data_IF_122830686213
#
_entry.id   IF_122830686213
#
_cell.length_a   1.000
_cell.length_b   1.000
_cell.length_c   1.000
_cell.angle_alpha   90.00
_cell.angle_beta   90.00
_cell.angle_gamma   90.00
#
_symmetry.space_group_name_H-M   'P 1'
#
loop_
_entity.id
_entity.type
_entity.pdbx_description
1 polymer ?
#
# COMPACT_ATOMS: atom_id res chain seq x y z
N UNK A 1 -2.35 -1.06 5.26
CA UNK A 1 -2.70 -0.86 6.52
C UNK A 1 -3.29 -2.30 6.87
N UNK A 2 -4.74 -2.65 6.79
CA UNK A 2 -5.16 -3.60 7.11
C UNK A 2 -5.20 -4.78 6.04
N UNK A 3 -4.76 -4.89 4.97
CA UNK A 3 -4.06 -6.20 4.35
C UNK A 3 -2.71 -6.33 4.94
N UNK A 4 -2.04 -4.96 5.18
CA UNK A 4 -0.47 -5.93 5.73
C UNK A 4 -0.39 -6.35 6.90
N UNK A 5 -1.46 -5.87 8.26
CA UNK A 5 -1.46 -6.45 9.23
C UNK A 5 -2.09 -7.96 9.18
N UNK A 6 -2.74 -8.39 8.20
CA UNK A 6 -3.40 -9.67 7.80
C UNK A 6 -2.63 -10.53 7.02
N UNK A 7 -1.50 -10.06 6.54
CA UNK A 7 -0.23 -10.34 6.04
C UNK A 7 0.93 -10.84 6.55
N UNK A 8 0.99 -9.80 7.87
CA UNK A 8 1.77 -10.07 8.88
C UNK A 8 1.41 -11.17 10.06
N UNK A 9 0.21 -11.06 10.24
CA UNK A 9 -0.72 -12.32 11.13
C UNK A 9 -0.53 -13.48 10.39
N UNK A 10 -0.79 -13.58 8.87
CA UNK A 10 -0.89 -15.47 8.06
C UNK A 10 0.52 -15.17 8.22
N UNK A 11 1.39 -14.63 7.84
CA UNK A 11 2.48 -14.88 7.31
C UNK A 11 4.35 -14.73 7.96
N UNK A 12 3.96 -13.60 8.48
CA UNK A 12 4.97 -12.35 8.78
C UNK A 12 5.13 -13.26 10.72
N UNK A 13 4.19 -13.60 11.41
CA UNK A 13 4.38 -13.90 13.19
C UNK A 13 5.23 -15.42 12.79
N UNK A 14 4.82 -16.27 11.88
CA UNK A 14 5.38 -17.04 11.99
C UNK A 14 6.57 -17.79 11.64
N UNK A 15 7.83 -16.46 11.38
CA UNK A 15 9.03 -16.50 10.77
C UNK A 15 9.93 -15.76 13.01
N UNK A 16 8.72 -15.63 13.24
CA UNK A 16 9.28 -15.13 14.66
C UNK A 16 10.29 -14.31 14.87
N UNK A 17 10.03 -12.88 14.07
CA UNK A 17 11.27 -11.97 14.40
C UNK A 17 11.21 -11.40 15.30
N UNK A 18 12.35 -10.88 15.62
CA UNK A 18 12.31 -10.25 16.52
C UNK A 18 12.06 -8.75 16.59
N UNK A 19 11.92 -8.28 15.39
CA UNK A 19 11.64 -7.10 14.86
C UNK A 19 10.58 -6.87 14.03
N UNK A 20 9.80 -5.57 13.91
CA UNK A 20 8.66 -5.69 12.58
C UNK A 20 8.55 -4.47 12.15
N UNK A 21 8.82 -4.14 10.77
CA UNK A 21 8.13 -2.66 10.11
C UNK A 21 7.55 -2.53 9.27
N UNK A 22 6.50 -1.76 9.56
CA UNK A 22 5.43 -0.94 8.96
C UNK A 22 5.70 0.19 8.11
N UNK A 23 5.63 0.47 6.66
CA UNK A 23 5.36 1.01 5.90
C UNK A 23 3.88 1.21 5.24
N UNK A 24 3.07 2.15 5.52
CA UNK A 24 1.88 2.06 4.28
C UNK A 24 1.47 3.72 4.72
N UNK A 25 0.65 4.26 3.51
CA UNK A 25 0.10 5.04 3.66
C UNK A 25 -0.87 5.35 2.19
N UNK A 26 0.02 5.44 1.19
CA UNK A 26 -1.08 5.89 -0.40
C UNK A 26 -1.70 4.47 -0.69
N UNK A 27 -1.55 3.10 -0.29
CA UNK A 27 -2.44 2.31 -0.82
C UNK A 27 -3.58 2.27 0.24
N UNK A 28 -3.50 2.34 1.33
CA UNK A 28 -4.83 2.46 2.30
C UNK A 28 -5.26 4.17 1.90
N UNK A 29 -4.95 4.99 1.90
CA UNK A 29 -5.64 6.64 1.20
C UNK A 29 -6.60 6.16 -0.23
N UNK A 30 -5.86 5.40 -1.10
CA UNK A 30 -6.36 5.09 -2.30
C UNK A 30 -7.81 4.49 -2.38
N UNK A 31 -7.68 3.11 -1.53
CA UNK A 31 -8.95 2.68 -0.90
C UNK A 31 -9.92 3.19 -0.03
N UNK A 32 -9.37 3.62 0.99
CA UNK A 32 -10.49 4.41 1.90
C UNK A 32 -10.91 5.88 1.15
N UNK A 33 -10.13 6.44 0.19
CA UNK A 33 -10.74 7.66 -0.33
C UNK A 33 -12.19 7.07 -1.04
N UNK A 34 -11.74 5.97 -1.96
CA UNK A 34 -13.03 5.87 -2.59
C UNK A 34 -14.31 4.71 -2.23
N UNK A 35 -14.14 4.03 -1.07
CA UNK A 35 -14.71 3.55 -0.47
C UNK A 35 -15.15 3.47 0.71
N UNK A 36 -14.50 4.54 1.92
CA UNK A 36 -14.93 4.57 2.72
C UNK A 36 -14.78 3.67 4.42
N UNK A 37 -14.01 2.33 3.32
CA UNK A 37 -14.35 1.39 4.37
C UNK A 37 -13.20 0.44 3.92
N UNK A 38 -12.22 -0.35 4.83
CA UNK A 38 -11.63 -1.53 4.53
C UNK A 38 -12.78 -2.77 3.91
N UNK A 39 -13.71 -3.06 4.44
CA UNK A 39 -15.16 -3.38 3.90
C UNK A 39 -14.99 -4.10 3.02
N UNK A 40 -14.81 -2.76 2.17
CA UNK A 40 -15.27 -2.57 0.60
C UNK A 40 -14.49 -2.12 -0.29
N UNK A 41 -14.30 -3.36 -0.68
CA UNK A 41 -12.97 -3.10 -2.00
C UNK A 41 -13.40 -3.62 -3.15
N UNK A 42 -12.64 -2.99 -4.00
CA UNK A 42 -12.84 -4.29 -5.51
C UNK A 42 -12.59 -5.66 -5.27
N UNK A 43 -12.98 -6.46 -5.44
CA UNK A 43 -12.55 -8.27 -5.96
C UNK A 43 -11.15 -8.57 -5.36
N UNK A 44 -10.26 -7.88 -6.24
CA UNK A 44 -8.63 -8.50 -6.00
C UNK A 44 -8.35 -7.20 -4.75
N UNK A 45 -8.56 -6.56 -4.08
CA UNK A 45 -8.80 -6.20 -2.65
C UNK A 45 -9.25 -6.49 -1.85
N UNK A 46 -10.16 -7.42 -2.02
CA UNK A 46 -10.97 -8.13 -0.67
C UNK A 46 -10.55 -8.68 0.51
N UNK A 47 -10.35 -8.15 1.36
CA UNK A 47 -9.54 -8.83 3.08
C UNK A 47 -10.61 -9.90 2.89
N UNK A 48 -11.43 -10.15 3.08
CA UNK A 48 -12.52 -11.29 2.80
C UNK A 48 -12.91 -11.77 1.55
N UNK A 49 -12.34 -12.86 0.81
CA UNK A 49 -12.72 -13.06 -0.45
C UNK A 49 -13.98 -14.81 -0.26
N UNK A 50 -15.31 -13.83 -0.85
CA UNK A 50 -16.41 -15.33 -0.60
C UNK A 50 -15.86 -16.01 -1.48
N UNK A 51 -15.86 -17.29 -0.85
CA UNK A 51 -15.48 -18.63 -1.65
C UNK A 51 -16.80 -19.02 -2.32
N UNK A 52 -17.90 -18.33 -2.43
CA UNK A 52 -19.69 -18.91 -3.01
C UNK A 52 -19.12 -18.15 -4.63
N UNK A 53 -17.94 -18.53 -5.07
CA UNK A 53 -17.35 -18.17 -6.41
C UNK A 53 -18.20 -19.58 -7.12
N UNK A 54 -19.47 -18.52 -7.91
CA UNK A 54 -20.46 -19.45 -9.09
C UNK A 54 -19.03 -20.24 -9.58
N UNK A 55 -19.83 -21.77 -10.38
CA UNK A 55 -19.54 -22.88 -10.35
C UNK A 55 -18.67 -22.71 -11.85
N UNK A 56 -18.87 -21.73 -13.09
CA UNK A 56 -18.65 -21.03 -13.83
C UNK A 56 -16.63 -20.29 -13.74
N UNK A 57 -16.44 -20.28 -12.64
CA UNK A 57 -15.72 -19.36 -12.26
C UNK A 57 -14.51 -20.15 -11.65
N UNK A 58 -14.60 -21.58 -10.96
CA UNK A 58 -13.88 -22.54 -11.16
C UNK A 58 -13.71 -22.94 -11.95
N UNK A 59 -14.46 -23.10 -13.07
CA UNK A 59 -14.28 -24.19 -14.46
C UNK A 59 -13.25 -23.03 -15.17
N UNK A 60 -13.11 -21.83 -15.44
CA UNK A 60 -12.44 -21.26 -15.39
C UNK A 60 -11.47 -20.70 -15.07
N UNK A 61 -10.92 -20.78 -13.68
CA UNK A 61 -9.85 -21.17 -13.21
C UNK A 61 -9.11 -22.19 -13.19
N UNK A 62 -9.86 -23.38 -13.21
CA UNK A 62 -9.03 -24.71 -13.68
C UNK A 62 -8.38 -24.96 -15.12
N UNK A 63 -9.11 -24.31 -16.31
CA UNK A 63 -8.95 -23.96 -17.44
C UNK A 63 -7.77 -23.15 -17.36
N UNK A 64 -7.17 -22.11 -16.57
CA UNK A 64 -6.38 -21.12 -16.78
C UNK A 64 -5.10 -21.92 -16.37
N UNK A 65 -5.68 -22.78 -15.59
CA UNK A 65 -4.25 -23.48 -14.53
C UNK A 65 -3.79 -24.88 -15.94
N UNK A 66 -4.81 -25.47 -15.78
CA UNK A 66 -4.24 -26.05 -17.54
C UNK A 66 -3.43 -25.30 -18.58
N UNK A 67 -4.47 -24.24 -18.86
CA UNK A 67 -3.46 -23.64 -20.01
C UNK A 67 -2.16 -22.83 -19.69
N UNK A 68 -1.74 -22.97 -18.61
CA UNK A 68 -0.65 -22.12 -17.90
C UNK A 68 0.59 -23.50 -18.18
N UNK A 69 -0.05 -24.95 -17.82
CA UNK A 69 0.69 -25.93 -17.38
C UNK A 69 1.20 -26.57 -18.97
N UNK A 70 0.24 -26.42 -19.74
CA UNK A 70 0.55 -26.73 -20.98
C UNK A 70 0.92 -26.40 -22.21
N UNK A 71 0.71 -24.71 -22.13
CA UNK A 71 1.69 -23.81 -22.37
C UNK A 71 1.91 -22.72 -21.59
N UNK A 72 3.21 -22.75 -20.82
CA UNK A 72 3.64 -21.61 -19.93
C UNK A 72 3.77 -20.16 -20.79
N UNK A 73 3.78 -18.70 -20.54
CA UNK A 73 3.94 -17.86 -21.20
C UNK A 73 3.06 -17.30 -22.43
N UNK A 74 2.41 -18.53 -22.84
CA UNK A 74 1.66 -18.07 -24.48
C UNK A 74 0.63 -17.11 -24.18
N UNK A 75 -0.05 -16.98 -23.30
CA UNK A 75 -0.78 -15.85 -23.29
C UNK A 75 -0.32 -14.37 -23.19
N UNK A 76 0.99 -14.09 -22.60
CA UNK A 76 1.93 -12.52 -22.76
C UNK A 76 2.13 -12.89 -24.16
N UNK A 77 2.44 -13.87 -25.19
CA UNK A 77 3.25 -13.71 -26.77
C UNK A 77 1.71 -13.74 -27.88
N UNK A 78 1.06 -14.38 -27.46
CA UNK A 78 -0.31 -14.28 -28.04
C UNK A 78 -1.35 -13.26 -27.90
N UNK A 79 -1.47 -12.82 -26.67
CA UNK A 79 -2.35 -11.51 -26.62
C UNK A 79 -1.85 -9.70 -27.02
N UNK A 80 -0.94 -9.66 -27.42
CA UNK A 80 -0.73 -8.64 -28.05
C UNK A 80 -0.68 -8.88 -29.83
N UNK A 81 -1.58 -10.18 -30.24
CA UNK A 81 -1.71 -10.59 -31.47
C UNK A 81 -3.01 -10.60 -31.76
N UNK A 82 -3.65 -10.73 -30.90
CA UNK A 82 -5.52 -10.64 -30.78
C UNK A 82 -6.08 -10.02 -30.48
N UNK A 83 -5.11 -9.37 -29.16
CA UNK A 83 -5.83 -7.72 -28.51
C UNK A 83 -4.74 -6.69 -28.95
N UNK A 84 -4.57 -5.98 -29.71
CA UNK A 84 -3.83 -4.84 -30.14
C UNK A 84 -3.89 -3.78 -29.42
N UNK A 85 -2.92 -3.11 -28.63
CA UNK A 85 -2.69 -2.15 -27.56
C UNK A 85 -3.69 -0.60 -27.90
N UNK A 86 -4.55 -1.16 -27.27
CA UNK A 86 -5.90 -0.09 -27.17
C UNK A 86 -7.20 -0.35 -26.87
N UNK A 87 -7.47 -1.66 -26.98
CA UNK A 87 -8.93 -2.20 -26.86
C UNK A 87 -8.93 -2.68 -25.05
N UNK A 88 -9.34 -1.43 -24.32
CA UNK A 88 -9.65 -1.39 -23.12
C UNK A 88 -8.86 -1.48 -21.93
N UNK A 89 -8.86 -0.25 -21.58
CA UNK A 89 -8.33 -0.35 -19.72
C UNK A 89 -9.44 -0.45 -19.06
N UNK A 90 -10.15 -0.59 -19.47
CA UNK A 90 -11.99 -0.75 -18.50
C UNK A 90 -11.86 -2.34 -18.22
N UNK A 91 -11.78 -2.83 -19.05
CA UNK A 91 -11.39 -4.39 -18.81
C UNK A 91 -10.58 -4.35 -17.48
N UNK A 92 -9.82 -4.13 -17.41
CA UNK A 92 -8.80 -4.02 -16.07
C UNK A 92 -8.72 -2.90 -15.17
N UNK A 93 -9.78 -2.00 -15.30
CA UNK A 93 -9.88 -0.97 -14.29
C UNK A 93 -10.96 -1.40 -13.34
N UNK A 94 -9.58 -1.64 -12.35
CA UNK A 94 -10.24 -2.23 -11.12
C UNK A 94 -11.06 -1.77 -10.56
N UNK A 95 -10.69 -0.18 -10.10
CA UNK A 95 -12.01 0.55 -9.71
C UNK A 95 -13.03 1.09 -10.56
N UNK A 96 -13.37 0.74 -11.49
CA UNK A 96 -14.55 1.43 -12.20
C UNK A 96 -16.01 1.62 -11.21
N UNK A 97 -16.02 0.39 -10.56
CA UNK A 97 -17.57 0.72 -9.97
C UNK A 97 -17.34 1.41 -9.10
N UNK A 98 -16.32 1.70 -8.43
CA UNK A 98 -16.20 2.74 -7.38
C UNK A 98 -15.71 3.96 -7.35
N UNK A 99 -15.21 4.75 -8.51
CA UNK A 99 -14.97 5.82 -8.64
C UNK A 99 -16.17 6.90 -8.90
N UNK A 100 -17.16 6.25 -8.76
CA UNK A 100 -18.47 7.17 -8.82
C UNK A 100 -18.78 7.22 -7.26
N UNK A 101 -18.44 6.82 -6.29
CA UNK A 101 -18.50 7.04 -5.13
C UNK A 101 -17.49 8.31 -4.66
N UNK A 102 -17.95 8.99 -4.51
CA UNK A 102 -17.03 10.87 -4.29
C UNK A 102 -17.10 11.16 -2.68
N UNK A 103 -16.23 10.42 -2.18
CA UNK A 103 -16.30 11.45 -0.55
C UNK A 103 -15.30 12.71 -1.21
N UNK A 104 -15.45 13.71 -0.21
CA UNK A 104 -15.31 14.80 0.19
C UNK A 104 -13.86 14.81 1.38
N UNK A 105 -12.87 14.96 0.96
CA UNK A 105 -11.79 15.57 1.84
C UNK A 105 -12.06 15.13 3.42
N UNK A 106 -13.49 16.66 3.97
CA UNK A 106 -14.14 16.27 5.05
C UNK A 106 -14.27 15.59 5.51
N UNK A 107 -14.77 13.91 4.56
CA UNK A 107 -15.47 12.94 4.85
C UNK A 107 -14.29 11.83 5.40
N UNK A 108 -13.04 11.95 4.39
CA UNK A 108 -12.28 11.13 4.16
C UNK A 108 -10.84 11.08 5.31
N UNK A 109 -10.78 12.22 5.70
CA UNK A 109 -9.53 12.67 6.91
C UNK A 109 -10.54 12.03 7.89
N UNK A 110 -11.96 12.02 8.98
CA UNK A 110 -11.84 11.50 10.16
C UNK A 110 -12.43 9.76 9.94
N UNK A 111 -12.30 9.24 8.53
CA UNK A 111 -12.13 8.09 7.74
C UNK A 111 -10.99 7.33 8.12
N UNK A 112 -9.82 7.88 7.64
CA UNK A 112 -7.77 7.98 7.77
C UNK A 112 -8.13 7.67 9.26
N UNK A 113 -8.85 8.75 9.63
CA UNK A 113 -8.15 8.64 11.62
C UNK A 113 -8.33 8.00 12.20
N UNK A 114 -9.98 7.02 11.88
CA UNK A 114 -11.02 5.92 12.41
C UNK A 114 -9.89 4.82 12.13
N UNK A 115 -9.74 4.29 10.67
CA UNK A 115 -9.82 3.37 10.07
C UNK A 115 -8.37 2.94 10.01
N UNK A 116 -7.89 3.75 9.12
CA UNK A 116 -6.22 3.62 8.79
C UNK A 116 -5.33 3.74 10.28
N UNK A 117 -5.75 4.86 11.21
CA UNK A 117 -4.97 4.49 13.10
C UNK A 117 -5.44 3.34 13.34
N UNK A 118 -6.75 2.86 13.66
CA UNK A 118 -6.88 1.72 14.16
C UNK A 118 -5.90 0.60 13.41
N UNK A 119 -5.77 0.26 12.44
CA UNK A 119 -4.82 -1.01 11.66
C UNK A 119 -3.68 -1.02 12.10
N UNK A 120 -2.93 0.67 12.18
CA UNK A 120 -1.71 1.18 12.28
C UNK A 120 -1.78 0.41 13.88
N UNK A 121 -2.29 0.92 15.21
CA UNK A 121 -2.24 0.70 16.18
C UNK A 121 -2.87 -1.26 16.61
N UNK A 122 -3.77 -1.61 15.79
CA UNK A 122 -3.92 -3.20 15.65
C UNK A 122 -2.15 -3.45 15.70
N UNK A 123 -1.43 -3.23 14.67
CA UNK A 123 -0.28 -4.07 14.64
C UNK A 123 0.67 -3.82 15.29
N UNK A 124 1.09 -2.35 15.92
CA UNK A 124 1.49 -2.24 17.21
C UNK A 124 1.31 -3.27 18.66
N UNK A 125 -0.16 -3.66 18.64
CA UNK A 125 -0.83 -4.40 19.75
C UNK A 125 -0.69 -5.70 19.64
N UNK A 126 -0.55 -6.27 18.51
CA UNK A 126 -0.42 -7.86 17.88
C UNK A 126 0.79 -8.15 17.69
N UNK A 127 2.23 -7.11 17.47
CA UNK A 127 3.36 -7.11 17.39
C UNK A 127 3.77 -7.54 18.88
N UNK A 128 3.58 -6.84 19.86
CA UNK A 128 3.65 -6.66 21.36
C UNK A 128 3.01 -8.08 21.82
N UNK A 129 2.06 -8.52 21.39
CA UNK A 129 1.18 -9.40 22.31
C UNK A 129 2.51 -10.67 21.49
N UNK A 130 2.61 -10.52 21.32
CA UNK A 130 3.74 -11.86 20.89
C UNK A 130 4.85 -11.63 20.70
N UNK A 131 5.52 -10.77 21.60
CA UNK A 131 6.87 -10.28 21.89
C UNK A 131 7.47 -9.54 21.02
N UNK A 132 7.08 -9.59 19.68
CA UNK A 132 7.92 -8.82 18.60
C UNK A 132 8.22 -7.49 19.02
N UNK A 133 9.36 -6.52 18.92
CA UNK A 133 9.29 -4.95 18.65
C UNK A 133 8.61 -4.62 17.52
N UNK A 134 7.74 -3.70 17.45
CA UNK A 134 7.52 -2.89 16.22
C UNK A 134 8.31 -1.45 15.77
N UNK A 135 8.17 -1.52 14.58
CA UNK A 135 8.61 -0.10 13.92
C UNK A 135 7.87 0.74 13.12
N UNK A 136 7.48 1.78 13.01
CA UNK A 136 6.86 1.96 12.20
C UNK A 136 7.40 3.16 11.45
N UNK A 137 6.71 3.62 9.85
CA UNK A 137 7.82 3.83 8.78
C UNK A 137 6.89 4.95 8.01
N UNK A 138 6.99 6.38 8.12
CA UNK A 138 6.13 6.82 7.03
C UNK A 138 6.35 6.72 5.61
N UNK A 139 5.82 7.07 4.78
CA UNK A 139 5.48 6.62 3.74
C UNK A 139 6.38 7.99 2.88
N UNK A 140 7.52 7.55 1.85
CA UNK A 140 7.67 9.06 1.28
C UNK A 140 6.88 9.15 0.07
N UNK A 141 6.61 10.10 -0.71
CA UNK A 141 6.23 10.64 -2.08
C UNK A 141 6.80 11.69 -2.93
N UNK A 142 6.06 11.73 -4.19
CA UNK A 142 6.54 12.65 -5.11
C UNK A 142 5.41 13.44 -5.45
N UNK A 143 4.00 13.19 -4.08
CA UNK A 143 3.18 13.94 -4.45
C UNK A 143 3.29 15.15 -4.22
N UNK A 144 3.80 16.09 -5.18
CA UNK A 144 3.40 17.78 -4.86
C UNK A 144 2.36 18.12 -6.36
N UNK A 145 1.87 19.30 -5.85
CA UNK A 145 1.22 20.40 -6.77
C UNK A 145 1.15 20.48 -8.32
N UNK A 146 2.70 20.85 -8.50
CA UNK A 146 3.58 21.06 -10.24
C UNK A 146 3.19 19.22 -10.53
N UNK A 147 3.18 18.02 -10.10
CA UNK A 147 2.85 16.96 -10.45
C UNK A 147 1.41 16.41 -10.46
N UNK A 148 0.56 16.89 -10.35
CA UNK A 148 -1.19 16.92 -10.97
C UNK A 148 -1.24 17.19 -12.26
N UNK A 149 -0.11 18.05 -12.76
CA UNK A 149 -0.67 18.39 -13.79
C UNK A 149 0.07 17.39 -14.84
N UNK A 150 -0.88 16.42 -15.26
CA UNK A 150 -0.34 15.49 -16.37
C UNK A 150 -2.27 14.70 -16.45
N UNK A 151 -2.31 14.01 -17.72
CA UNK A 151 -3.49 13.93 -18.06
C UNK A 151 -3.84 11.80 -17.20
N UNK A 152 -2.67 11.62 -16.64
CA UNK A 152 -3.05 10.88 -15.69
C UNK A 152 -3.97 10.92 -14.39
N UNK A 153 -3.67 11.98 -14.03
CA UNK A 153 -4.60 12.33 -12.72
C UNK A 153 -5.97 12.34 -13.32
N UNK A 154 -6.15 13.08 -14.38
CA UNK A 154 -7.63 13.17 -14.52
C UNK A 154 -8.12 11.91 -14.98
N UNK A 155 -7.53 10.79 -15.84
CA UNK A 155 -7.72 9.49 -16.19
C UNK A 155 -7.65 8.50 -14.48
N UNK A 156 -7.80 8.85 -13.45
CA UNK A 156 -7.42 8.38 -12.38
C UNK A 156 -8.99 8.62 -11.09
N UNK A 157 -10.11 9.41 -11.68
CA UNK A 157 -11.22 9.44 -11.61
C UNK A 157 -11.65 8.78 -10.20
N UNK A 158 -10.60 10.26 -9.08
CA UNK A 158 -11.15 10.87 -8.33
C UNK A 158 -11.55 12.07 -8.25
N UNK A 159 -12.97 12.40 -8.23
CA UNK A 159 -13.12 13.88 -8.25
C UNK A 159 -12.05 14.64 -6.82
N UNK A 160 -11.67 14.12 -6.37
CA UNK A 160 -11.05 14.81 -5.10
C UNK A 160 -9.91 15.66 -5.81
N UNK A 161 -9.56 17.08 -5.46
CA UNK A 161 -8.23 17.99 -5.74
C UNK A 161 -7.31 17.15 -5.52
N UNK A 162 -6.07 17.35 -6.45
CA UNK A 162 -5.13 17.22 -6.28
C UNK A 162 -4.29 17.50 -4.74
N UNK A 163 -4.53 18.81 -4.12
CA UNK A 163 -4.36 19.55 -3.30
C UNK A 163 -5.11 18.25 -2.10
N UNK A 164 -5.99 17.96 -2.27
CA UNK A 164 -6.49 16.97 -1.38
C UNK A 164 -6.34 15.74 -0.87
N UNK A 165 -5.49 15.33 -2.06
CA UNK A 165 -4.68 13.98 -1.84
C UNK A 165 -3.91 13.89 -1.62
N UNK A 166 -2.84 15.22 -1.59
CA UNK A 166 -1.43 15.87 -1.00
C UNK A 166 -1.50 15.92 0.47
N UNK A 167 -3.26 16.68 0.49
CA UNK A 167 -3.23 17.15 2.17
C UNK A 167 -3.72 15.57 3.05
N UNK A 168 -4.25 14.35 2.55
CA UNK A 168 -4.66 13.31 3.09
C UNK A 168 -3.47 12.25 3.21
N UNK A 169 -2.50 12.44 2.43
CA UNK A 169 -1.63 11.83 2.58
C UNK A 169 -0.58 12.35 3.16
N UNK A 170 -0.36 13.63 3.54
CA UNK A 170 0.36 14.09 4.64
C UNK A 170 -0.09 13.68 6.02
N UNK A 171 -1.45 13.54 5.91
CA UNK A 171 -2.47 13.40 7.05
C UNK A 171 -2.21 11.90 7.79
N UNK A 172 -1.94 10.98 6.92
CA UNK A 172 -1.37 9.85 7.10
C UNK A 172 -0.74 9.64 7.40
N UNK A 173 0.64 10.02 6.87
CA UNK A 173 2.00 10.70 7.72
C UNK A 173 1.55 10.78 9.15
N UNK A 174 1.52 12.02 9.23
CA UNK A 174 0.73 12.57 11.17
C UNK A 174 0.32 11.38 11.33
N UNK A 175 -1.12 10.55 11.30
CA UNK A 175 -1.68 9.30 11.94
C UNK A 175 0.00 8.27 12.39
N UNK A 176 0.64 8.14 11.45
CA UNK A 176 1.91 7.26 11.71
C UNK A 176 2.85 7.70 12.85
N UNK A 177 3.01 9.48 12.75
CA UNK A 177 4.25 9.69 13.81
C UNK A 177 3.29 9.97 15.32
N UNK A 178 1.87 10.01 15.24
CA UNK A 178 1.00 10.29 16.42
C UNK A 178 0.97 8.86 17.28
N UNK A 179 1.07 7.76 16.45
CA UNK A 179 0.93 6.39 16.94
C UNK A 179 2.54 5.93 17.13
N UNK A 180 2.51 6.28 16.77
CA UNK A 180 4.43 6.42 17.20
C UNK A 180 4.59 6.31 18.17
N UNK A 181 4.59 7.98 18.72
CA UNK A 181 4.55 8.88 19.98
C UNK A 181 4.44 8.05 21.21
N UNK A 182 2.49 7.77 20.66
CA UNK A 182 1.43 8.11 21.64
C UNK A 182 2.39 6.41 22.37
N UNK A 183 2.18 5.22 21.51
CA UNK A 183 2.57 4.10 21.59
C UNK A 183 3.71 3.74 22.15
N UNK A 184 4.86 4.53 22.17
CA UNK A 184 6.74 4.48 22.60
C UNK A 184 6.88 3.77 21.65
N UNK A 185 6.99 3.83 19.82
CA UNK A 185 7.28 2.99 19.57
C UNK A 185 8.50 3.56 18.15
N UNK A 186 9.62 2.80 17.97
CA UNK A 186 10.39 3.37 17.09
C UNK A 186 9.93 4.01 15.62
N UNK A 187 10.50 5.46 15.78
CA UNK A 187 10.07 5.70 13.78
C UNK A 187 11.05 6.13 13.21
N UNK A 188 10.84 5.44 12.24
CA UNK A 188 12.02 5.90 11.23
C UNK A 188 10.79 7.12 9.88
N UNK A 189 10.99 8.00 10.03
CA UNK A 189 10.19 8.95 9.35
C UNK A 189 11.32 9.52 7.89
N UNK A 190 10.95 7.95 7.17
CA UNK A 190 11.45 8.65 5.20
C UNK A 190 10.62 9.92 4.94
N UNK A 191 9.84 10.51 5.17
CA UNK A 191 9.55 11.81 4.65
C UNK A 191 10.20 12.99 5.08
N UNK A 192 10.68 13.09 6.46
CA UNK A 192 12.16 13.89 6.54
C UNK A 192 13.03 13.70 5.87
N UNK A 193 13.85 12.30 5.63
CA UNK A 193 14.85 12.16 5.72
C UNK A 193 15.25 11.58 4.33
N UNK A 194 14.30 11.65 3.28
CA UNK A 194 14.39 11.20 2.31
C UNK A 194 14.26 12.66 0.80
N UNK A 195 15.04 12.60 0.58
CA UNK A 195 14.78 13.33 -1.07
C UNK A 195 13.67 13.69 -1.79
N UNK A 196 12.26 13.81 -1.96
CA UNK A 196 11.13 13.45 -2.45
C UNK A 196 11.31 14.22 -3.84
N UNK A 197 12.43 13.86 -4.84
CA UNK A 197 12.25 14.14 -5.74
C UNK A 197 12.05 13.15 -7.22
N UNK A 198 12.24 13.53 -8.71
CA UNK A 198 12.31 12.93 -9.31
C UNK A 198 13.23 11.98 -9.95
N UNK A 199 15.17 12.63 -9.50
CA UNK A 199 16.34 12.22 -9.13
C UNK A 199 15.89 10.31 -8.35
N UNK A 200 15.15 10.24 -7.83
CA UNK A 200 14.88 9.26 -6.81
C UNK A 200 13.83 8.41 -6.68
N UNK A 201 12.71 8.82 -7.11
CA UNK A 201 11.42 8.55 -7.16
C UNK A 201 11.13 9.07 -8.79
N UNK A 202 10.53 8.11 -9.81
CA UNK A 202 10.54 8.20 -11.14
C UNK A 202 8.70 7.95 -11.26
N UNK A 203 7.66 8.01 -10.43
CA UNK A 203 6.32 8.11 -10.59
C UNK A 203 6.19 9.13 -9.21
N UNK A 204 4.86 9.11 -8.54
CA UNK A 204 4.34 9.60 -7.75
C UNK A 204 5.20 8.53 -6.02
N UNK A 205 5.16 7.47 -6.46
CA UNK A 205 5.06 6.68 -4.65
C UNK A 205 6.40 5.74 -5.36
N UNK A 206 7.27 5.29 -6.23
CA UNK A 206 8.09 4.25 -6.39
C UNK A 206 9.23 4.90 -6.49
N UNK A 207 10.42 4.23 -5.91
CA UNK A 207 11.44 4.18 -6.12
C UNK A 207 12.52 3.86 -7.18
N UNK A 208 13.26 4.87 -7.80
CA UNK A 208 14.29 3.93 -8.60
C UNK A 208 15.70 3.65 -7.97
N UNK A 209 16.46 2.99 -8.70
CA UNK A 209 17.81 2.65 -8.26
C UNK A 209 18.31 3.01 -7.13
N UNK A 210 18.37 4.44 -7.43
CA UNK A 210 19.34 5.73 -6.25
C UNK A 210 18.53 5.76 -5.49
N UNK A 211 16.87 5.74 -5.74
CA UNK A 211 16.29 5.66 -4.65
C UNK A 211 16.06 5.30 -3.69
N UNK A 212 16.30 3.19 -4.21
CA UNK A 212 16.14 2.53 -3.28
C UNK A 212 17.61 2.14 -2.41
N UNK A 213 18.72 2.17 -2.95
CA UNK A 213 19.70 2.55 -2.43
C UNK A 213 20.11 3.50 -1.26
N UNK A 214 19.32 4.88 -1.55
CA UNK A 214 19.36 5.84 -0.12
C UNK A 214 17.99 5.61 0.40
N UNK A 215 17.12 4.76 0.83
CA UNK A 215 16.44 4.54 1.56
C UNK A 215 17.07 3.04 2.43
N UNK A 216 17.60 2.34 1.41
CA UNK A 216 18.21 1.10 2.46
C UNK A 216 19.04 1.65 3.10
N UNK A 217 20.34 2.66 2.64
CA UNK A 217 21.29 3.44 3.95
C UNK A 217 20.14 3.64 5.09
N UNK A 218 19.50 4.60 4.86
CA UNK A 218 18.12 5.40 5.99
C UNK A 218 18.35 4.53 7.16
N UNK A 219 17.49 3.35 6.46
CA UNK A 219 16.76 2.24 7.43
C UNK A 219 17.81 1.28 7.93
N UNK A 220 18.90 1.13 7.47
CA UNK A 220 20.20 0.42 7.71
C UNK A 220 20.89 1.57 8.67
N UNK A 221 20.92 2.22 9.00
CA UNK A 221 21.42 3.55 10.13
C UNK A 221 20.53 3.31 11.45
N UNK A 222 19.11 3.64 10.84
CA UNK A 222 17.85 3.67 12.12
C UNK A 222 17.85 2.37 13.14
N UNK A 223 18.32 1.08 11.94
CA UNK A 223 18.56 -0.37 12.42
C UNK A 223 19.55 -0.67 13.54
N UNK A 224 20.68 0.03 13.26
CA UNK A 224 21.86 0.43 13.86
C UNK A 224 21.94 0.96 14.97
N UNK A 225 21.06 2.24 15.23
CA UNK A 225 20.76 2.85 16.51
C UNK A 225 19.60 2.50 16.86
N UNK A 226 18.58 1.39 16.51
CA UNK A 226 17.66 0.88 17.68
C UNK A 226 18.27 -0.41 18.22
N UNK A 227 19.01 -1.47 17.49
CA UNK A 227 18.98 -2.26 17.31
C UNK A 227 20.63 -2.96 17.89
N UNK A 228 21.48 -2.11 17.39
CA UNK A 228 23.14 -2.71 17.08
C UNK A 228 23.50 -3.52 18.20
N UNK A 229 23.11 -3.16 19.86
CA UNK A 229 23.87 -4.04 20.83
C UNK A 229 23.04 -5.71 20.58
N UNK A 230 21.54 -5.53 20.11
CA UNK A 230 21.13 -7.15 19.66
C UNK A 230 21.83 -7.90 19.14
N UNK A 231 22.73 -7.13 17.67
CA UNK A 231 23.17 -7.53 16.74
C UNK A 231 24.58 -8.02 17.54
N UNK A 232 24.88 -7.63 17.93
CA UNK A 232 26.31 -7.89 18.98
C UNK A 232 26.40 -9.19 19.62
N UNK A 233 25.31 -9.44 19.92
CA UNK A 233 25.12 -10.57 21.65
C UNK A 233 24.34 -11.74 20.65
N UNK A 234 25.13 -11.84 19.60
CA UNK A 234 24.71 -13.67 19.00
C UNK A 234 26.34 -13.95 17.84
#
# INVERSE_FOLDING_TARGET
SLHSLLSYIGKGLLERPSHVVLMNNGADLSLLSKTGSYWISPSYREIIKDTNRNMITRVIDTLRGVKNLLVPNTYEKVRPLFFPQGIRPELFDEWAGYRENILLYSQIEPILNKQFRASIESFVVVSRAWGIEPVLMTQFSRLKLKLCFGEQYDKLQNKLACEDIVKLHQYGNEIIRSVAAEQDVNLIDLVKEFPQTGDYIYDSMHLNEKGSLLVGKIITEHFIDFFGDTFKSK
#
